data_IF_693565582675
#
_entry.id   IF_693565582675
#
_cell.length_a   1.000
_cell.length_b   1.000
_cell.length_c   1.000
_cell.angle_alpha   90.00
_cell.angle_beta   90.00
_cell.angle_gamma   90.00
#
_symmetry.space_group_name_H-M   'P 1'
#
loop_
_entity.id
_entity.type
_entity.pdbx_description
1 polymer ?
#
# COMPACT_ATOMS: atom_id res chain seq x y z
N UNK A 1 -29.17 18.72 0.14
CA UNK A 1 -28.35 19.18 -0.65
C UNK A 1 -27.82 19.73 -0.22
N UNK A 2 -26.56 20.20 -0.12
CA UNK A 2 -25.73 21.22 0.42
C UNK A 2 -26.20 22.46 -0.19
N UNK A 3 -26.57 24.09 0.37
CA UNK A 3 -28.05 24.69 -0.58
C UNK A 3 -26.53 25.26 -1.19
N UNK A 4 -25.44 25.61 -0.92
CA UNK A 4 -24.17 26.25 -1.33
C UNK A 4 -23.04 25.71 -1.38
N UNK A 5 -22.49 24.85 -2.33
CA UNK A 5 -21.26 24.03 -2.47
C UNK A 5 -20.51 24.92 -2.36
N UNK A 6 -20.42 26.12 -3.54
CA UNK A 6 -19.42 27.05 -4.01
C UNK A 6 -19.19 27.91 -2.13
N UNK A 7 -20.03 27.92 -1.29
CA UNK A 7 -19.61 28.47 -0.03
C UNK A 7 -18.79 27.16 1.01
N UNK A 8 -19.68 26.15 0.92
CA UNK A 8 -18.70 24.74 1.64
C UNK A 8 -17.48 25.06 0.69
N UNK A 9 -16.79 24.74 0.02
CA UNK A 9 -15.52 24.97 -0.91
C UNK A 9 -14.82 25.86 -0.13
N UNK A 10 -15.45 27.35 -0.23
CA UNK A 10 -15.18 28.64 0.17
C UNK A 10 -14.53 27.79 2.20
N UNK A 11 -15.74 27.80 2.96
CA UNK A 11 -15.28 27.43 4.20
C UNK A 11 -14.26 26.59 4.81
N UNK A 12 -13.63 25.14 3.80
CA UNK A 12 -13.30 24.35 3.92
C UNK A 12 -11.80 24.77 3.74
N UNK A 13 -11.87 25.41 2.07
CA UNK A 13 -10.44 26.60 1.91
C UNK A 13 -9.78 27.22 2.47
N UNK A 14 -10.61 27.93 3.66
CA UNK A 14 -9.89 29.21 4.17
C UNK A 14 -9.70 28.28 5.70
N UNK A 15 -10.30 27.23 6.31
CA UNK A 15 -9.68 26.66 7.23
C UNK A 15 -8.00 25.93 6.61
N UNK A 16 -8.42 24.92 5.59
CA UNK A 16 -7.18 24.74 4.93
C UNK A 16 -5.86 25.41 4.80
N UNK A 17 -6.21 26.94 4.15
CA UNK A 17 -4.87 28.01 4.33
C UNK A 17 -4.38 27.98 5.87
N UNK A 18 -5.15 28.26 7.12
CA UNK A 18 -4.51 28.22 8.24
C UNK A 18 -4.25 27.13 8.73
N UNK A 19 -4.85 25.53 8.54
CA UNK A 19 -4.68 24.79 9.09
C UNK A 19 -3.80 23.50 8.62
N UNK A 20 -3.41 23.70 7.36
CA UNK A 20 -3.02 22.76 6.26
C UNK A 20 -1.19 22.02 6.97
N UNK A 21 -1.35 20.95 6.77
CA UNK A 21 -0.29 20.20 7.29
C UNK A 21 0.95 20.57 6.73
N UNK A 22 2.37 20.79 7.22
CA UNK A 22 3.32 20.79 6.75
C UNK A 22 3.72 19.60 6.05
N UNK A 23 3.98 19.20 4.63
CA UNK A 23 4.09 17.62 4.32
C UNK A 23 5.56 17.62 3.41
N UNK A 24 6.18 16.99 3.05
CA UNK A 24 7.62 17.13 2.40
C UNK A 24 7.33 17.19 1.38
N UNK A 25 6.09 16.51 0.34
CA UNK A 25 5.46 16.52 -0.77
C UNK A 25 4.60 17.40 -1.16
N UNK A 26 4.18 18.20 -0.35
CA UNK A 26 3.33 19.69 -0.67
C UNK A 26 4.06 21.03 -1.35
N UNK A 27 3.85 21.54 -2.10
CA UNK A 27 4.33 22.74 -2.59
C UNK A 27 3.52 23.39 -1.38
N UNK A 28 4.31 24.57 -1.45
CA UNK A 28 4.17 25.89 -0.18
C UNK A 28 2.99 26.65 -1.08
N UNK A 29 2.52 27.68 -0.19
CA UNK A 29 1.58 28.68 -0.92
C UNK A 29 2.46 29.35 -1.79
N UNK A 30 1.68 29.37 -3.18
CA UNK A 30 2.08 30.04 -3.85
C UNK A 30 2.92 29.22 -4.83
N UNK A 31 3.56 28.26 -4.78
CA UNK A 31 4.33 27.39 -5.27
C UNK A 31 3.62 26.19 -6.32
N UNK A 32 4.01 25.86 -7.39
CA UNK A 32 3.69 24.95 -8.60
C UNK A 32 3.80 23.45 -7.99
N UNK A 33 3.19 22.71 -7.87
CA UNK A 33 3.38 21.64 -7.22
C UNK A 33 4.14 20.62 -8.45
N UNK A 34 5.13 20.24 -7.66
CA UNK A 34 5.84 19.37 -9.05
C UNK A 34 4.91 17.57 -9.10
N UNK A 35 4.70 17.47 -10.16
CA UNK A 35 3.68 16.12 -11.03
C UNK A 35 4.23 14.75 -10.52
N UNK A 36 6.04 14.81 -10.30
CA UNK A 36 6.71 13.36 -9.94
C UNK A 36 6.96 13.60 -8.72
N UNK A 37 6.85 14.65 -7.33
CA UNK A 37 6.63 14.86 -6.29
C UNK A 37 5.49 14.26 -5.72
N UNK A 38 4.26 14.99 -6.62
CA UNK A 38 2.80 14.50 -5.93
C UNK A 38 2.80 12.74 -6.19
N UNK A 39 2.91 12.45 -7.65
CA UNK A 39 2.72 10.78 -7.70
C UNK A 39 3.57 10.32 -7.10
N UNK A 40 5.18 10.17 -6.55
CA UNK A 40 5.69 9.20 -5.53
C UNK A 40 4.89 9.30 -4.34
N UNK A 41 4.66 10.47 -3.97
CA UNK A 41 3.95 10.71 -2.98
C UNK A 41 2.91 9.95 -2.35
N UNK A 42 1.58 9.97 -3.64
CA UNK A 42 0.64 9.25 -3.43
C UNK A 42 0.93 7.86 -3.55
N UNK A 43 1.59 7.28 -4.29
CA UNK A 43 2.31 5.75 -4.66
C UNK A 43 2.84 5.19 -2.92
N UNK A 44 3.44 6.00 -2.31
CA UNK A 44 4.45 5.79 -1.29
C UNK A 44 3.15 5.65 0.09
N UNK A 45 2.31 7.06 0.22
CA UNK A 45 1.17 6.70 1.30
C UNK A 45 0.16 5.69 1.12
N UNK A 46 -0.17 4.96 -0.22
CA UNK A 46 -1.22 3.58 -0.80
C UNK A 46 -0.48 2.66 0.57
N UNK A 47 -1.74 2.62 1.64
CA UNK A 47 -1.68 1.40 2.94
C UNK A 47 -0.14 1.98 3.95
N UNK A 48 -0.09 3.05 3.83
CA UNK A 48 1.11 3.34 4.63
C UNK A 48 0.96 4.97 5.32
N UNK A 49 1.43 5.03 6.65
CA UNK A 49 1.12 6.23 7.46
C UNK A 49 2.34 7.54 6.90
N UNK A 50 1.22 8.69 6.55
CA UNK A 50 2.47 9.87 6.82
C UNK A 50 3.58 9.75 7.32
N UNK A 51 3.58 9.65 8.90
CA UNK A 51 4.66 9.61 9.63
C UNK A 51 6.18 8.24 9.06
N UNK A 52 5.46 7.60 8.45
CA UNK A 52 6.30 6.25 8.13
C UNK A 52 6.61 6.53 6.27
N UNK A 53 5.91 6.98 5.72
CA UNK A 53 6.74 7.90 4.61
C UNK A 53 7.22 8.26 4.42
N UNK A 54 7.31 9.84 4.96
CA UNK A 54 7.99 10.68 5.18
C UNK A 54 9.33 10.96 5.02
N UNK A 55 9.98 9.96 6.02
CA UNK A 55 11.52 9.49 5.33
C UNK A 55 11.99 9.38 4.53
N UNK A 56 11.28 8.46 3.83
CA UNK A 56 11.36 7.92 2.62
C UNK A 56 11.64 8.09 1.30
N UNK A 57 10.62 8.92 1.50
CA UNK A 57 9.83 10.47 0.43
C UNK A 57 11.33 11.47 0.36
N UNK A 58 11.96 11.67 1.61
CA UNK A 58 13.08 12.63 1.72
C UNK A 58 14.36 11.79 1.04
N UNK A 59 14.41 10.62 1.28
CA UNK A 59 15.75 9.77 0.61
C UNK A 59 15.49 9.78 -0.55
N UNK A 60 14.05 9.67 -1.48
CA UNK A 60 13.88 9.65 -2.36
C UNK A 60 14.22 10.57 -3.17
N UNK A 61 13.65 11.69 -2.84
CA UNK A 61 13.68 12.62 -3.92
C UNK A 61 15.24 13.35 -3.16
N UNK A 62 15.95 12.84 -2.72
CA UNK A 62 17.50 12.95 -2.74
C UNK A 62 18.20 12.44 -3.46
N UNK A 63 17.66 11.14 -4.01
CA UNK A 63 18.88 10.09 -4.33
C UNK A 63 18.21 10.52 -6.03
N UNK A 64 17.14 10.42 -6.38
CA UNK A 64 16.33 10.88 -7.34
C UNK A 64 15.68 11.90 -7.76
N UNK A 65 16.48 13.09 -7.96
CA UNK A 65 15.42 14.53 -7.85
C UNK A 65 14.50 14.53 -8.72
N UNK A 66 14.83 13.80 -9.95
CA UNK A 66 13.48 14.04 -11.26
C UNK A 66 13.46 12.56 -11.48
N UNK A 67 11.96 12.57 -12.49
CA UNK A 67 11.64 11.17 -12.97
C UNK A 67 12.24 10.24 -13.50
N UNK A 68 13.43 11.04 -14.46
CA UNK A 68 14.46 10.48 -15.16
C UNK A 68 15.54 9.94 -14.01
N UNK A 69 15.83 10.69 -13.35
CA UNK A 69 17.11 9.91 -12.59
C UNK A 69 16.44 8.94 -12.00
N UNK A 70 15.38 8.60 -11.33
CA UNK A 70 14.51 7.68 -11.10
C UNK A 70 14.25 6.28 -11.76
N UNK A 71 13.90 7.01 -13.26
CA UNK A 71 14.30 6.06 -14.34
C UNK A 71 15.14 4.97 -14.71
N UNK A 72 15.86 5.80 -14.53
CA UNK A 72 17.75 5.24 -15.23
C UNK A 72 18.24 4.39 -14.17
N UNK A 73 17.35 4.37 -12.88
CA UNK A 73 18.56 3.32 -11.57
C UNK A 73 18.22 2.20 -12.04
N UNK A 74 19.46 1.61 -11.57
CA UNK A 74 19.23 0.13 -11.24
C UNK A 74 17.95 -0.28 -10.36
N UNK A 75 16.75 -1.67 -10.89
CA UNK A 75 15.50 -1.31 -10.05
C UNK A 75 16.00 -2.15 -8.48
N UNK A 76 17.05 -2.96 -8.67
CA UNK A 76 17.98 -3.62 -7.32
C UNK A 76 17.95 -2.04 -6.53
N UNK A 77 18.60 -0.96 -6.93
CA UNK A 77 18.60 -0.15 -6.15
C UNK A 77 17.48 0.77 -5.47
N UNK A 78 16.71 0.78 -6.35
CA UNK A 78 14.84 1.14 -6.08
C UNK A 78 14.13 0.19 -5.18
N UNK A 79 14.24 -0.82 -4.91
CA UNK A 79 14.06 -1.87 -3.86
C UNK A 79 14.78 -1.90 -2.96
N UNK A 80 15.81 -1.88 -2.65
CA UNK A 80 16.48 -1.32 -1.70
C UNK A 80 16.01 -0.09 -0.85
N UNK A 81 16.11 1.07 -1.50
CA UNK A 81 15.54 1.93 -0.75
C UNK A 81 14.40 2.31 -0.53
N UNK A 82 13.59 1.42 -0.99
CA UNK A 82 11.95 1.19 -1.14
C UNK A 82 11.70 -0.12 0.69
N UNK A 83 12.96 -1.06 0.84
CA UNK A 83 12.95 -1.91 1.80
C UNK A 83 12.43 -0.88 3.40
N UNK A 84 11.41 -1.60 4.03
CA UNK A 84 10.75 -1.45 4.83
C UNK A 84 9.04 -0.68 4.80
N UNK A 85 9.21 -0.11 3.37
CA UNK A 85 7.89 0.55 3.25
C UNK A 85 6.39 -0.48 2.98
N UNK A 86 7.07 -1.47 2.32
CA UNK A 86 5.98 -3.03 2.36
C UNK A 86 5.56 -2.65 0.78
N UNK A 87 5.10 -3.67 0.48
CA UNK A 87 4.12 -3.79 -0.96
C UNK A 87 5.02 -3.64 -1.95
N UNK A 88 6.24 -4.43 -2.28
CA UNK A 88 7.35 -4.37 -3.18
C UNK A 88 7.01 -4.19 -4.79
N UNK A 89 5.65 -4.73 -5.09
CA UNK A 89 4.84 -4.59 -6.28
C UNK A 89 4.55 -3.41 -6.45
N UNK A 90 4.41 -2.56 -5.63
CA UNK A 90 4.18 -0.69 -5.39
C UNK A 90 5.64 -0.40 -6.12
N UNK A 91 6.65 -0.32 -5.54
CA UNK A 91 8.33 -0.08 -6.17
C UNK A 91 8.84 -0.33 -7.29
N UNK A 92 8.37 -1.58 -7.89
CA UNK A 92 8.24 -2.48 -9.06
C UNK A 92 7.54 -1.25 -10.05
N UNK A 93 6.03 -1.55 -9.67
CA UNK A 93 5.14 -0.50 -10.55
C UNK A 93 5.57 1.05 -11.13
N UNK A 94 5.61 1.94 -9.41
CA UNK A 94 6.98 2.76 -9.67
C UNK A 94 8.00 2.94 -10.70
N UNK A 95 8.64 2.43 -10.70
CA UNK A 95 9.57 2.08 -11.54
C UNK A 95 9.53 2.10 -13.07
N UNK A 96 8.83 1.07 -13.15
CA UNK A 96 8.06 0.82 -14.54
C UNK A 96 7.07 2.21 -15.21
N UNK A 97 6.80 2.63 -14.78
CA UNK A 97 5.97 4.21 -14.93
C UNK A 97 7.23 5.00 -14.91
N UNK A 98 8.09 5.13 -13.85
CA UNK A 98 9.08 6.16 -14.61
C UNK A 98 9.64 5.72 -15.52
N UNK A 99 9.92 5.00 -16.33
CA UNK A 99 10.63 5.04 -17.17
C UNK A 99 9.51 4.91 -18.37
N UNK A 100 8.34 4.74 -17.97
CA UNK A 100 7.45 4.86 -19.51
C UNK A 100 7.29 6.38 -19.50
N UNK A 101 6.67 7.43 -17.94
CA UNK A 101 7.00 9.02 -18.20
C UNK A 101 8.67 8.87 -18.51
N UNK A 102 9.61 8.73 -18.62
CA UNK A 102 10.79 9.27 -19.05
C UNK A 102 10.58 9.41 -20.75
N UNK A 103 10.61 7.92 -20.97
CA UNK A 103 10.82 7.29 -22.15
C UNK A 103 9.82 7.88 -23.25
N UNK A 104 8.50 7.77 -23.02
CA UNK A 104 7.36 8.03 -24.28
C UNK A 104 7.17 9.44 -23.68
N UNK A 105 7.06 10.10 -22.67
CA UNK A 105 6.72 11.37 -22.09
C UNK A 105 7.72 12.48 -22.03
N UNK A 106 8.82 12.20 -21.83
CA UNK A 106 9.79 13.08 -22.39
C UNK A 106 10.18 13.66 -20.20
N UNK A 107 9.98 12.81 -19.68
CA UNK A 107 10.20 12.80 -18.60
C UNK A 107 8.84 14.10 -17.75
N UNK A 108 7.96 14.21 -18.50
CA UNK A 108 6.80 15.03 -18.10
C UNK A 108 5.75 14.14 -17.80
N UNK A 109 5.06 13.99 -16.62
CA UNK A 109 3.56 13.99 -16.50
C UNK A 109 2.79 14.52 -17.39
N UNK A 110 1.75 13.57 -17.91
CA UNK A 110 0.57 14.39 -18.83
C UNK A 110 -0.24 14.85 -17.69
N UNK A 111 -0.84 16.05 -18.27
CA UNK A 111 -1.83 16.80 -17.41
C UNK A 111 -3.22 16.49 -17.53
N UNK A 112 -3.52 15.47 -18.42
CA UNK A 112 -5.00 14.64 -18.63
C UNK A 112 -4.94 13.45 -17.81
N UNK A 113 -6.19 13.29 -17.39
CA UNK A 113 -6.89 12.16 -16.46
C UNK A 113 -7.03 11.01 -17.23
N UNK A 114 -7.27 11.02 -18.67
CA UNK A 114 -7.09 9.63 -19.31
C UNK A 114 -5.89 9.28 -19.88
N UNK A 115 -5.12 10.14 -20.12
CA UNK A 115 -3.23 9.90 -20.26
C UNK A 115 -2.75 9.17 -18.79
N UNK A 116 -2.96 10.11 -17.66
CA UNK A 116 -2.38 9.21 -16.46
C UNK A 116 -3.21 8.34 -16.49
N UNK A 117 -4.12 7.82 -16.82
CA UNK A 117 -4.79 6.37 -16.18
C UNK A 117 -4.48 5.23 -17.19
N UNK A 118 -3.62 5.62 -18.11
CA UNK A 118 -2.99 4.70 -19.40
C UNK A 118 -1.36 4.54 -18.27
N UNK A 119 -0.94 5.29 -17.55
CA UNK A 119 0.35 4.73 -16.87
C UNK A 119 0.60 3.88 -16.11
N UNK A 120 1.79 2.59 -16.04
CA UNK A 120 1.79 1.86 -15.02
C UNK A 120 1.65 2.01 -13.29
N UNK A 121 0.32 1.73 -12.85
CA UNK A 121 -0.11 1.50 -11.47
C UNK A 121 -0.37 3.03 -11.36
N UNK A 122 -1.01 3.37 -12.04
CA UNK A 122 -1.85 4.83 -11.97
C UNK A 122 -3.25 4.20 -11.88
N UNK A 123 -3.54 4.32 -10.79
CA UNK A 123 -4.99 3.97 -10.92
C UNK A 123 -6.13 5.22 -10.73
N UNK A 124 -7.31 5.36 -10.74
CA UNK A 124 -8.49 6.99 -10.68
C UNK A 124 -8.00 7.58 -9.45
N UNK A 125 -7.54 7.31 -8.62
CA UNK A 125 -7.69 7.70 -7.23
C UNK A 125 -6.61 8.37 -7.45
N UNK A 126 -5.26 7.92 -8.01
CA UNK A 126 -3.96 8.51 -8.25
C UNK A 126 -4.26 9.64 -9.56
N UNK A 127 -4.47 8.98 -10.67
CA UNK A 127 -4.80 10.09 -11.68
C UNK A 127 -5.54 11.46 -11.02
N UNK A 128 -6.65 11.37 -10.82
CA UNK A 128 -7.37 12.60 -9.90
C UNK A 128 -6.54 13.13 -9.31
N UNK A 129 -5.55 12.50 -8.40
CA UNK A 129 -4.73 13.56 -7.39
C UNK A 129 -3.82 14.69 -8.12
N UNK A 130 -3.27 13.19 -9.09
CA UNK A 130 -2.32 14.33 -9.76
C UNK A 130 -2.83 15.60 -10.44
N UNK A 131 -4.10 15.46 -11.18
CA UNK A 131 -5.23 15.87 -12.33
C UNK A 131 -5.54 17.73 -11.13
N UNK A 132 -5.78 17.19 -9.74
CA UNK A 132 -6.18 18.19 -9.40
C UNK A 132 -4.94 19.10 -8.67
N UNK A 133 -4.23 18.51 -7.83
CA UNK A 133 -2.93 18.72 -7.06
C UNK A 133 -1.58 19.53 -8.01
N UNK A 134 -1.07 18.66 -9.02
CA UNK A 134 -0.01 19.23 -9.74
C UNK A 134 -0.83 20.10 -10.69
N UNK A 135 -0.94 19.79 -11.45
CA UNK A 135 -2.11 20.67 -12.72
C UNK A 135 -3.11 21.76 -12.77
N UNK A 136 -3.69 21.18 -11.38
CA UNK A 136 -4.70 22.45 -10.94
C UNK A 136 -5.92 22.43 -11.82
N UNK A 137 -5.89 21.32 -12.48
CA UNK A 137 -7.57 20.91 -12.96
C UNK A 137 -8.20 20.40 -12.24
N UNK A 138 -9.63 20.23 -12.70
CA UNK A 138 -11.03 20.30 -12.10
C UNK A 138 -11.14 18.10 -11.96
N UNK A 139 -10.50 17.84 -10.73
CA UNK A 139 -10.68 16.24 -10.56
C UNK A 139 -11.46 15.95 -9.29
N UNK A 140 -12.14 15.17 -9.19
CA UNK A 140 -12.88 14.67 -7.67
C UNK A 140 -11.80 13.67 -6.97
N UNK A 141 -11.17 13.77 -6.36
CA UNK A 141 -10.23 13.06 -5.59
C UNK A 141 -10.71 12.20 -4.42
N UNK A 142 -11.62 11.04 -4.52
CA UNK A 142 -11.41 10.32 -3.51
C UNK A 142 -10.94 8.97 -2.85
N UNK A 143 -10.82 9.16 -1.84
CA UNK A 143 -9.96 8.05 -0.63
C UNK A 143 -10.73 7.55 0.46
N UNK A 144 -10.27 6.96 1.42
CA UNK A 144 -11.36 6.35 2.54
C UNK A 144 -11.19 7.64 3.26
N UNK A 145 -11.09 8.53 3.10
CA UNK A 145 -10.75 9.70 4.37
C UNK A 145 -12.06 10.80 3.53
N UNK A 146 -11.83 10.71 2.34
CA UNK A 146 -13.38 11.58 1.66
C UNK A 146 -14.18 10.82 1.75
N UNK A 147 -14.15 9.48 1.50
CA UNK A 147 -15.36 8.37 1.67
C UNK A 147 -15.78 8.62 2.83
N UNK A 148 -15.37 8.72 3.96
CA UNK A 148 -15.86 9.00 5.26
C UNK A 148 -16.50 10.36 5.27
N UNK A 149 -15.80 11.68 5.07
CA UNK A 149 -16.59 12.62 5.21
C UNK A 149 -17.65 13.00 4.16
N UNK A 150 -18.00 12.48 2.97
CA UNK A 150 -18.95 12.66 2.09
C UNK A 150 -20.26 11.22 2.88
N UNK A 151 -19.89 10.65 3.07
CA UNK A 151 -20.85 9.78 4.09
C UNK A 151 -21.50 10.76 5.61
N UNK A 152 -20.88 10.86 5.91
CA UNK A 152 -21.45 11.74 7.05
C UNK A 152 -21.70 13.46 6.44
N UNK A 153 -21.18 14.30 5.49
CA UNK A 153 -21.97 15.23 5.27
C UNK A 153 -23.25 15.29 4.86
N UNK A 154 -23.40 13.94 3.83
CA UNK A 154 -25.16 13.24 3.37
C UNK A 154 -25.96 12.09 3.81
N UNK A 155 -25.44 12.20 5.17
CA UNK A 155 -25.84 10.79 5.86
C UNK A 155 -25.62 9.47 5.24
N UNK A 156 -25.24 9.42 4.40
CA UNK A 156 -24.98 8.01 3.50
C UNK A 156 -24.87 6.97 4.34
N UNK A 157 -26.72 5.98 4.67
CA UNK A 157 -26.35 5.13 5.51
C UNK A 157 -26.06 3.49 4.68
N UNK A 158 -26.24 3.80 3.93
CA UNK A 158 -25.64 2.69 2.51
C UNK A 158 -23.96 2.01 2.58
N UNK A 159 -24.43 0.90 3.18
CA UNK A 159 -22.73 0.18 4.18
C UNK A 159 -21.68 0.13 2.61
N UNK A 160 -20.27 -0.06 3.27
CA UNK A 160 -19.40 -0.08 2.01
C UNK A 160 -19.53 -1.57 2.17
N UNK A 161 -18.53 -1.94 0.69
CA UNK A 161 -18.22 -0.80 -0.45
C UNK A 161 -19.59 -0.67 -1.43
N UNK A 162 -21.10 -0.78 -1.16
CA UNK A 162 -22.32 -0.59 -2.76
C UNK A 162 -22.21 0.86 -2.47
N UNK A 163 -22.14 1.81 -1.02
CA UNK A 163 -22.08 2.83 -0.98
C UNK A 163 -20.75 3.66 -2.59
N UNK A 164 -20.16 3.19 -2.54
CA UNK A 164 -19.10 4.25 -3.33
C UNK A 164 -19.55 4.91 -4.32
N UNK A 165 -19.65 4.14 -5.36
CA UNK A 165 -20.28 4.55 -6.28
C UNK A 165 -21.27 6.27 -5.75
N UNK A 166 -22.02 6.34 -5.20
CA UNK A 166 -23.11 7.51 -4.77
C UNK A 166 -21.83 8.38 -4.02
N UNK A 167 -21.15 7.59 -2.86
CA UNK A 167 -20.58 8.81 -2.38
C UNK A 167 -19.12 9.66 -3.42
N UNK A 168 -19.07 9.11 -4.34
CA UNK A 168 -18.46 9.56 -5.73
C UNK A 168 -19.21 10.48 -6.19
N UNK A 169 -20.32 10.64 -6.30
CA UNK A 169 -21.07 11.34 -7.47
C UNK A 169 -21.61 12.71 -6.20
N UNK A 170 -21.87 12.03 -5.18
CA UNK A 170 -21.84 13.39 -4.16
C UNK A 170 -20.33 14.22 -3.73
N UNK A 171 -19.80 13.72 -3.95
CA UNK A 171 -18.30 14.12 -3.74
C UNK A 171 -18.31 15.40 -4.84
N UNK A 172 -18.00 14.59 -6.37
CA UNK A 172 -18.20 15.41 -7.53
C UNK A 172 -19.18 17.06 -7.23
N UNK A 173 -20.25 16.55 -6.78
CA UNK A 173 -21.44 18.31 -6.29
C UNK A 173 -20.67 19.11 -5.95
N UNK A 174 -19.57 18.87 -4.89
CA UNK A 174 -18.93 19.67 -3.88
C UNK A 174 -17.59 20.54 -4.33
N UNK A 175 -17.19 19.61 -5.16
CA UNK A 175 -15.43 20.12 -5.99
C UNK A 175 -15.94 21.09 -6.79
N UNK A 176 -14.79 22.09 -6.03
CA UNK A 176 -14.68 23.56 -6.74
C UNK A 176 -14.05 23.69 -8.13
N UNK A 177 -14.37 24.29 -9.06
CA UNK A 177 -13.58 24.63 -10.37
C UNK A 177 -12.25 25.77 -9.70
N UNK A 178 -12.51 26.23 -8.22
CA UNK A 178 -11.65 27.29 -8.17
C UNK A 178 -10.59 26.32 -6.91
N UNK A 179 -9.17 26.49 -7.22
CA UNK A 179 -7.86 25.88 -6.13
C UNK A 179 -8.56 24.26 -5.97
N UNK A 180 -8.40 23.79 -7.08
CA UNK A 180 -9.26 22.45 -6.78
C UNK A 180 -8.10 20.83 -6.37
N UNK A 181 -6.26 21.62 -6.26
CA UNK A 181 -5.92 20.52 -5.70
C UNK A 181 -5.88 20.89 -4.55
N UNK A 182 -5.92 22.01 -3.29
CA UNK A 182 -5.98 22.72 -2.21
C UNK A 182 -7.09 21.86 -1.63
N UNK A 183 -8.38 22.18 -2.54
CA UNK A 183 -9.38 21.59 -1.88
C UNK A 183 -9.75 19.99 -1.68
N UNK A 184 -9.03 19.58 -2.92
CA UNK A 184 -8.41 17.54 -2.65
C UNK A 184 -7.65 17.42 -1.46
N UNK A 185 -6.52 18.44 -0.90
CA UNK A 185 -5.82 18.31 0.03
C UNK A 185 -6.31 18.34 1.21
N UNK A 186 -7.11 19.67 1.41
CA UNK A 186 -8.34 20.15 2.38
C UNK A 186 -9.11 19.20 2.72
N UNK A 187 -9.75 18.16 2.28
CA UNK A 187 -10.65 17.12 2.17
C UNK A 187 -9.49 16.25 2.88
N UNK A 188 -8.25 15.40 2.13
CA UNK A 188 -7.92 14.76 2.59
C UNK A 188 -7.43 14.93 4.59
N UNK A 189 -7.04 16.49 4.76
CA UNK A 189 -6.98 16.72 6.30
C UNK A 189 -8.05 16.80 6.78
N UNK A 190 -9.27 17.35 6.13
CA UNK A 190 -10.49 16.97 6.68
C UNK A 190 -10.67 15.76 7.74
N UNK A 191 -10.54 14.81 6.86
CA UNK A 191 -10.98 13.63 7.12
C UNK A 191 -9.68 12.82 8.07
N UNK A 192 -8.48 12.99 8.04
CA UNK A 192 -7.19 12.58 9.03
C UNK A 192 -6.90 13.46 10.13
N UNK A 193 -7.46 14.42 10.56
CA UNK A 193 -7.75 15.28 11.36
C UNK A 193 -8.52 15.56 12.37
N UNK A 194 -9.90 15.89 11.86
CA UNK A 194 -10.81 16.32 12.23
C UNK A 194 -12.03 15.48 12.01
N UNK A 195 -12.65 14.77 10.71
CA UNK A 195 -13.53 14.00 10.94
C UNK A 195 -12.89 12.59 10.61
N UNK A 196 -12.80 12.28 11.96
CA UNK A 196 -11.37 11.17 12.28
C UNK A 196 -13.13 9.60 12.00
N UNK A 197 -12.07 8.41 12.09
CA UNK A 197 -12.85 7.29 11.86
C UNK A 197 -13.73 6.90 13.53
N UNK A 198 -13.25 7.22 14.46
CA UNK A 198 -13.65 7.38 15.78
C UNK A 198 -13.55 8.53 16.59
N UNK A 199 -14.75 9.26 17.35
CA UNK A 199 -14.54 10.71 18.55
C UNK A 199 -14.49 11.39 17.10
N UNK A 200 -15.07 11.92 15.72
CA UNK A 200 -14.88 13.45 15.70
C UNK A 200 -15.02 14.44 16.07
N UNK A 201 -13.82 15.25 15.93
CA UNK A 201 -14.14 16.84 16.13
C UNK A 201 -14.94 17.64 15.79
N UNK A 202 -16.19 17.36 15.71
CA UNK A 202 -17.52 17.96 14.99
C UNK A 202 -17.36 19.55 15.19
N UNK A 203 -17.41 20.16 16.71
CA UNK A 203 -17.23 21.41 16.80
C UNK A 203 -15.81 21.89 16.26
N UNK A 204 -15.10 21.54 16.23
CA UNK A 204 -13.91 22.18 15.05
C UNK A 204 -13.73 22.21 13.48
N UNK A 205 -15.15 21.09 13.00
CA UNK A 205 -15.27 20.96 11.54
C UNK A 205 -15.81 22.33 11.18
N UNK A 206 -15.06 22.66 9.87
CA UNK A 206 -15.99 23.74 8.97
C UNK A 206 -17.13 23.77 8.46
N UNK A 207 -17.75 22.88 8.18
CA UNK A 207 -18.82 22.05 7.92
C UNK A 207 -19.36 21.39 9.49
N UNK A 208 -19.92 21.87 9.81
CA UNK A 208 -20.24 21.36 11.54
C UNK A 208 -21.55 21.67 10.56
N UNK A 209 -22.39 22.77 10.54
CA UNK A 209 -23.40 23.33 9.61
C UNK A 209 -24.05 22.87 9.25
N UNK A 210 -23.78 22.18 7.77
CA UNK A 210 -24.07 21.62 6.83
C UNK A 210 -23.62 20.19 6.68
N UNK A 211 -23.39 19.19 7.84
CA UNK A 211 -23.15 17.99 7.90
C UNK A 211 -24.62 17.19 8.44
N UNK A 212 -25.46 16.26 7.81
CA UNK A 212 -26.47 15.91 8.14
C UNK A 212 -26.45 14.99 8.99
N UNK A 213 -25.21 14.16 9.54
CA UNK A 213 -24.90 13.05 10.23
C UNK A 213 -24.90 13.74 11.32
N UNK A 214 -23.61 14.90 11.60
CA UNK A 214 -23.73 15.33 13.07
C UNK A 214 -25.19 15.97 13.44
N UNK A 215 -26.05 16.77 12.83
CA UNK A 215 -27.59 17.21 13.18
C UNK A 215 -27.98 15.71 13.18
N UNK A 216 -28.06 14.70 12.85
CA UNK A 216 -28.80 13.59 13.08
C UNK A 216 -28.17 12.93 14.31
N UNK A 217 -27.25 13.38 15.08
CA UNK A 217 -26.34 12.39 15.53
C UNK A 217 -25.37 10.90 15.58
N UNK A 218 -25.47 10.58 14.44
CA UNK A 218 -25.04 8.95 13.24
C UNK A 218 -23.45 9.81 13.11
N UNK A 219 -23.02 10.20 13.10
CA UNK A 219 -21.71 10.52 12.45
C UNK A 219 -20.27 9.64 12.77
N UNK A 220 -20.96 9.21 14.19
CA UNK A 220 -19.57 7.91 14.66
C UNK A 220 -19.67 6.68 13.91
N UNK A 221 -21.09 6.62 13.16
CA UNK A 221 -21.23 5.32 13.00
C UNK A 221 -21.42 5.16 11.31
N UNK A 222 -20.69 6.38 10.61
CA UNK A 222 -20.80 6.57 9.08
C UNK A 222 -19.77 6.17 9.19
N UNK A 223 -18.81 5.89 7.93
CA UNK A 223 -19.92 5.05 7.12
C UNK A 223 -19.90 3.52 7.21
N UNK A 224 -21.13 3.10 7.13
CA UNK A 224 -21.40 1.85 7.66
C UNK A 224 -20.41 0.78 6.62
N UNK A 225 -20.22 -0.42 7.35
CA UNK A 225 -19.09 -1.34 6.89
C UNK A 225 -20.34 -2.59 6.52
N UNK A 226 -20.24 -3.37 5.32
CA UNK A 226 -20.88 -4.93 5.28
C UNK A 226 -20.12 -5.33 6.21
N UNK A 227 -21.29 -6.56 6.56
CA UNK A 227 -20.33 -7.79 7.97
C UNK A 227 -19.61 -8.30 6.63
N UNK A 228 -18.10 -8.65 7.14
CA UNK A 228 -17.10 -9.27 6.87
C UNK A 228 -17.48 -10.68 6.68
N UNK A 229 -17.46 -11.13 5.81
CA UNK A 229 -17.55 -12.56 5.65
C UNK A 229 -16.17 -13.32 6.48
N UNK A 230 -16.59 -14.65 6.90
CA UNK A 230 -14.97 -15.24 7.17
C UNK A 230 -14.17 -15.19 6.19
N UNK A 231 -12.59 -15.23 6.57
CA UNK A 231 -11.56 -15.43 5.85
C UNK A 231 -11.41 -16.89 5.55
N UNK A 232 -11.44 -17.50 4.54
CA UNK A 232 -10.79 -18.50 4.46
C UNK A 232 -9.21 -18.53 5.08
N UNK A 233 -9.07 -19.79 5.87
CA UNK A 233 -7.70 -20.28 5.92
C UNK A 233 -6.80 -20.95 4.91
N UNK A 234 -5.59 -20.71 4.51
CA UNK A 234 -4.92 -21.32 3.62
C UNK A 234 -3.91 -21.97 4.58
N UNK A 235 -3.03 -23.41 4.11
CA UNK A 235 -2.04 -24.39 4.93
C UNK A 235 -1.28 -24.45 4.03
N UNK A 236 -0.18 -24.75 4.47
CA UNK A 236 1.60 -25.41 3.87
C UNK A 236 2.35 -25.80 4.90
N UNK A 237 3.04 -26.20 4.13
CA UNK A 237 4.55 -26.31 4.90
C UNK A 237 5.81 -25.70 4.61
N UNK A 238 6.36 -25.08 5.17
CA UNK A 238 7.45 -24.56 4.71
C UNK A 238 9.38 -25.84 5.09
N UNK A 239 9.93 -25.42 4.16
CA UNK A 239 11.14 -26.33 4.07
C UNK A 239 12.55 -25.57 4.62
N UNK A 240 12.85 -25.84 5.85
CA UNK A 240 13.63 -25.09 6.49
C UNK A 240 14.89 -26.07 5.82
N UNK A 241 15.86 -25.91 5.12
CA UNK A 241 16.80 -26.76 4.77
C UNK A 241 18.10 -25.54 4.93
N UNK A 242 19.15 -26.47 5.93
CA UNK A 242 20.80 -26.09 6.05
C UNK A 242 21.45 -26.77 5.20
N UNK A 243 22.66 -26.35 4.44
CA UNK A 243 23.36 -26.71 3.93
C UNK A 243 24.69 -26.73 5.05
N UNK A 244 25.88 -27.60 4.71
CA UNK A 244 27.24 -28.15 5.84
C UNK A 244 27.77 -26.51 6.04
N UNK A 245 27.74 -25.91 5.10
CA UNK A 245 28.07 -24.18 5.57
C UNK A 245 27.25 -23.68 6.19
N UNK A 246 26.18 -23.89 6.83
CA UNK A 246 25.56 -22.90 7.53
C UNK A 246 24.78 -22.02 7.21
N UNK A 247 24.61 -22.12 5.60
CA UNK A 247 23.45 -21.30 4.55
C UNK A 247 21.85 -21.77 4.24
N UNK A 248 21.27 -21.25 4.44
CA UNK A 248 19.87 -21.78 4.33
C UNK A 248 19.02 -21.57 2.64
N UNK A 249 18.73 -22.26 2.07
CA UNK A 249 18.13 -22.46 0.38
C UNK A 249 16.95 -21.50 0.97
N UNK A 250 17.03 -20.39 0.01
CA UNK A 250 15.49 -19.71 -0.24
C UNK A 250 15.56 -19.65 -1.61
N UNK A 251 14.25 -19.29 -2.16
CA UNK A 251 14.16 -19.10 -3.35
C UNK A 251 13.39 -17.76 -3.95
N UNK A 252 13.30 -17.48 -4.78
CA UNK A 252 12.47 -15.52 -5.13
C UNK A 252 11.08 -16.33 -5.94
N UNK A 253 10.19 -16.03 -5.95
CA UNK A 253 8.49 -16.21 -5.69
C UNK A 253 8.61 -15.08 -7.08
N UNK A 254 7.86 -15.99 -8.25
CA UNK A 254 7.66 -15.37 -9.47
C UNK A 254 7.00 -13.96 -9.37
N UNK A 255 7.35 -13.27 -10.16
CA UNK A 255 7.57 -11.35 -10.54
C UNK A 255 5.90 -11.14 -10.28
N UNK A 256 5.02 -12.45 -10.27
CA UNK A 256 3.28 -11.95 -10.35
C UNK A 256 2.51 -13.09 -9.29
N UNK A 257 1.59 -12.14 -8.87
CA UNK A 257 0.77 -13.25 -8.19
C UNK A 257 1.36 -12.73 -6.51
N UNK A 258 1.15 -13.31 -5.45
CA UNK A 258 1.15 -12.63 -3.93
C UNK A 258 2.55 -12.88 -3.41
N UNK A 259 2.98 -11.98 -3.10
CA UNK A 259 4.67 -11.69 -2.57
C UNK A 259 5.38 -11.65 -3.76
N UNK A 260 5.33 -10.97 -5.00
CA UNK A 260 5.86 -11.79 -6.34
C UNK A 260 7.28 -11.22 -6.04
N UNK A 261 8.25 -11.79 -6.54
CA UNK A 261 9.96 -11.43 -6.53
C UNK A 261 10.79 -11.11 -5.39
N UNK A 262 9.78 -11.54 -4.41
CA UNK A 262 10.19 -11.55 -2.88
C UNK A 262 10.74 -12.90 -2.68
N UNK A 263 11.88 -13.18 -1.66
CA UNK A 263 12.45 -14.10 -1.02
C UNK A 263 11.52 -14.60 -0.06
N UNK A 264 11.67 -15.87 -0.62
CA UNK A 264 10.91 -17.17 0.52
C UNK A 264 11.52 -18.22 1.15
N UNK A 265 11.58 -18.93 2.11
CA UNK A 265 12.06 -20.08 2.06
C UNK A 265 10.82 -21.28 1.31
N UNK A 266 11.41 -22.23 0.99
CA UNK A 266 10.76 -22.82 -0.03
C UNK A 266 9.34 -23.16 0.90
N UNK A 267 8.22 -23.43 0.24
CA UNK A 267 7.18 -24.00 0.70
C UNK A 267 6.02 -25.01 -0.35
N UNK A 268 5.20 -25.99 0.15
CA UNK A 268 4.03 -26.29 -0.45
C UNK A 268 3.13 -25.66 -1.10
N UNK A 269 2.35 -25.84 -2.10
CA UNK A 269 1.10 -24.88 -2.40
C UNK A 269 0.44 -24.64 -1.26
N UNK A 270 0.05 -23.69 -1.41
CA UNK A 270 -0.86 -23.04 -0.21
C UNK A 270 -2.15 -23.37 -0.43
N UNK A 271 -2.93 -24.20 0.24
CA UNK A 271 -4.72 -24.95 -0.37
C UNK A 271 -5.30 -24.65 0.97
N UNK A 272 -6.76 -24.65 0.85
CA UNK A 272 -7.63 -25.08 2.30
C UNK A 272 -7.03 -25.68 3.20
N UNK A 273 -6.44 -27.37 2.71
CA UNK A 273 -6.29 -28.36 3.55
C UNK A 273 -4.96 -28.05 3.58
N UNK A 274 -4.29 -28.44 5.06
CA UNK A 274 -2.99 -29.23 4.81
C UNK A 274 -2.57 -30.03 3.83
N UNK A 275 -1.13 -30.10 3.77
CA UNK A 275 -0.61 -31.17 2.50
C UNK A 275 -0.54 -32.58 3.23
N UNK A 276 -1.02 -33.48 2.38
CA UNK A 276 -0.74 -34.56 2.98
C UNK A 276 0.96 -34.90 2.93
N UNK A 277 1.27 -36.50 3.49
CA UNK A 277 2.53 -36.64 3.85
C UNK A 277 3.19 -37.01 2.61
N UNK A 278 2.43 -37.27 1.46
CA UNK A 278 3.18 -37.54 0.34
C UNK A 278 3.60 -36.59 -0.51
N UNK A 279 2.69 -35.74 -0.75
CA UNK A 279 2.54 -34.29 -1.18
C UNK A 279 3.68 -33.73 -0.41
N UNK A 280 4.17 -33.56 0.49
CA UNK A 280 4.97 -32.97 1.37
C UNK A 280 6.12 -33.56 1.05
N UNK A 281 6.49 -34.99 1.12
CA UNK A 281 8.07 -35.36 0.60
C UNK A 281 8.19 -35.22 -1.03
N UNK A 282 6.91 -35.19 -2.22
CA UNK A 282 7.18 -34.81 -2.92
C UNK A 282 8.13 -33.37 -4.02
N UNK A 283 7.86 -32.58 -2.57
CA UNK A 283 8.51 -30.89 -2.80
C UNK A 283 9.20 -30.89 -1.77
N UNK A 284 10.00 -32.04 -1.35
CA UNK A 284 11.29 -31.15 -0.62
C UNK A 284 12.30 -31.24 -1.75
N UNK A 285 12.89 -29.88 -1.25
CA UNK A 285 13.73 -29.52 -2.10
C UNK A 285 15.43 -30.23 -2.31
N UNK A 286 15.26 -31.14 -1.42
CA UNK A 286 16.70 -32.39 -1.49
C UNK A 286 15.82 -33.72 -0.46
N UNK A 287 16.43 -35.12 -1.10
CA UNK A 287 16.61 -36.36 -0.43
C UNK A 287 17.40 -35.98 1.19
N UNK A 288 16.78 -35.75 2.09
CA UNK A 288 17.55 -35.34 3.18
C UNK A 288 16.74 -36.30 4.27
N UNK A 289 16.72 -35.99 6.24
CA UNK A 289 16.00 -36.64 6.89
C UNK A 289 15.76 -35.70 7.59
N UNK A 290 13.96 -34.83 7.24
CA UNK A 290 13.02 -34.12 7.30
C UNK A 290 12.57 -34.46 8.56
N UNK A 291 12.45 -33.55 9.61
CA UNK A 291 11.79 -33.51 10.74
C UNK A 291 10.64 -32.37 10.65
N UNK A 292 9.63 -32.38 11.32
CA UNK A 292 8.32 -31.56 11.90
C UNK A 292 9.14 -30.36 12.92
N UNK A 293 9.44 -29.37 13.34
CA UNK A 293 9.73 -28.61 14.01
C UNK A 293 8.15 -28.04 14.77
N UNK A 294 8.53 -27.94 15.93
CA UNK A 294 7.03 -27.59 16.97
C UNK A 294 6.76 -26.01 16.60
N UNK A 295 5.33 -26.22 16.61
CA UNK A 295 4.41 -24.90 16.66
C UNK A 295 4.09 -24.55 14.96
N UNK A 296 3.58 -23.57 14.90
CA UNK A 296 2.95 -23.53 13.42
C UNK A 296 3.15 -22.01 13.35
N UNK A 297 3.71 -21.22 12.52
CA UNK A 297 3.94 -19.99 11.44
C UNK A 297 2.17 -19.06 11.53
N UNK A 298 1.76 -18.53 12.11
CA UNK A 298 0.60 -17.37 11.90
C UNK A 298 0.46 -16.77 11.08
N UNK A 299 -0.13 -16.21 10.06
CA UNK A 299 0.12 -14.72 9.02
C UNK A 299 -1.60 -14.45 8.60
N UNK A 300 -1.80 -12.86 8.87
CA UNK A 300 -3.01 -12.49 7.98
C UNK A 300 -2.79 -11.89 6.69
N UNK A 301 -3.45 -11.81 6.08
CA UNK A 301 -3.33 -11.42 4.34
C UNK A 301 -4.73 -10.32 4.46
N UNK A 302 -5.04 -9.99 4.11
CA UNK A 302 -6.07 -8.24 3.52
C UNK A 302 -7.35 -9.96 3.52
N UNK A 303 -6.91 -11.01 2.43
CA UNK A 303 -8.26 -11.56 1.86
C UNK A 303 -8.14 -12.93 2.69
N UNK A 304 -7.37 -13.72 3.42
CA UNK A 304 -7.01 -14.67 4.12
C UNK A 304 -6.46 -14.66 4.76
N UNK A 305 -6.18 -16.02 5.87
CA UNK A 305 -5.32 -16.41 6.88
C UNK A 305 -4.17 -17.56 6.25
N UNK A 306 -3.39 -17.71 6.65
CA UNK A 306 -2.15 -18.63 6.17
C UNK A 306 -1.72 -19.08 7.50
N UNK A 307 -1.57 -20.25 7.72
CA UNK A 307 -0.92 -21.32 8.70
C UNK A 307 0.05 -21.98 7.97
N UNK A 308 1.42 -22.22 8.48
CA UNK A 308 2.45 -22.79 7.94
C UNK A 308 3.01 -23.89 9.25
N UNK A 309 2.87 -24.86 8.80
CA UNK A 309 3.84 -25.71 9.49
C UNK A 309 5.68 -25.95 9.03
N UNK A 310 6.54 -25.78 9.95
CA UNK A 310 7.78 -26.03 9.07
C UNK A 310 8.35 -27.38 9.73
N UNK A 311 9.19 -27.69 8.32
CA UNK A 311 9.74 -29.15 8.47
C UNK A 311 11.24 -28.66 8.43
N UNK A 312 12.28 -29.02 8.93
CA UNK A 312 13.69 -29.06 8.65
C UNK A 312 14.59 -30.17 8.23
N UNK A 313 15.66 -29.61 7.47
CA UNK A 313 16.31 -30.38 7.18
C UNK A 313 18.17 -30.38 7.29
N UNK A 314 19.68 -30.87 7.36
CA UNK A 314 20.53 -30.60 7.03
C UNK A 314 21.04 -31.63 6.16
N UNK A 315 21.66 -30.75 5.03
CA UNK A 315 22.27 -31.34 3.74
C UNK A 315 23.43 -32.56 4.47
N UNK A 316 23.41 -33.32 3.56
CA UNK A 316 24.38 -34.66 3.95
C UNK A 316 25.77 -34.04 3.60
N UNK A 317 27.10 -34.74 3.70
CA UNK A 317 28.07 -34.23 3.02
C UNK A 317 28.66 -34.52 1.59
N UNK A 318 27.81 -35.46 0.90
CA UNK A 318 27.52 -35.93 -0.42
C UNK A 318 26.41 -34.80 -1.12
N UNK A 319 26.05 -33.90 -0.68
CA UNK A 319 24.77 -33.17 -1.05
C UNK A 319 24.82 -32.80 -2.48
N UNK A 320 23.79 -32.54 -3.06
CA UNK A 320 24.07 -32.06 -4.38
C UNK A 320 23.32 -30.45 -4.48
N UNK A 321 23.78 -29.48 -4.93
CA UNK A 321 23.34 -28.34 -4.68
C UNK A 321 22.04 -28.37 -5.56
N UNK A 322 20.83 -27.69 -4.79
CA UNK A 322 19.61 -27.50 -5.13
C UNK A 322 19.41 -26.08 -5.58
N UNK A 323 18.66 -25.94 -6.76
CA UNK A 323 18.09 -24.84 -7.20
C UNK A 323 17.52 -23.99 -5.81
N UNK A 324 18.37 -22.79 -6.17
CA UNK A 324 17.95 -21.48 -5.43
C UNK A 324 19.04 -20.45 -4.66
N UNK A 325 18.86 -19.59 -3.98
CA UNK A 325 19.67 -18.92 -3.38
C UNK A 325 20.12 -19.30 -2.30
N UNK A 326 21.24 -19.58 -1.88
CA UNK A 326 22.24 -20.27 -0.48
C UNK A 326 22.50 -19.12 -0.03
N UNK A 327 21.65 -18.41 1.64
CA UNK A 327 22.28 -17.25 1.51
C UNK A 327 22.81 -18.06 3.61
N UNK A 328 23.77 -17.65 3.78
CA UNK A 328 24.33 -17.46 5.05
C UNK A 328 23.22 -16.54 6.52
N UNK A 329 22.81 -17.57 7.58
CA UNK A 329 21.73 -17.04 8.59
C UNK A 329 21.88 -16.19 8.35
N UNK A 330 23.08 -15.26 9.41
CA UNK A 330 23.43 -14.19 9.22
C UNK A 330 23.02 -12.93 8.63
N UNK A 331 22.94 -13.23 7.02
CA UNK A 331 22.86 -12.59 6.22
C UNK A 331 21.07 -12.48 5.59
N UNK A 332 20.77 -13.17 6.04
CA UNK A 332 19.08 -12.83 5.75
C UNK A 332 17.97 -11.74 6.29
N UNK A 333 18.83 -10.68 7.15
CA UNK A 333 18.23 -9.32 6.93
C UNK A 333 18.67 -8.70 5.44
N UNK A 334 19.76 -9.44 4.82
CA UNK A 334 19.56 -8.33 3.57
C UNK A 334 19.00 -9.12 2.39
N UNK A 335 17.85 -9.92 2.86
CA UNK A 335 16.91 -10.84 2.00
C UNK A 335 15.43 -9.95 1.65
N UNK A 336 15.42 -9.54 0.58
CA UNK A 336 13.42 -9.00 0.76
C UNK A 336 12.70 -10.14 1.14
N UNK A 337 13.11 -10.58 2.53
CA UNK A 337 11.86 -11.45 3.22
C UNK A 337 10.73 -11.04 3.34
N UNK A 338 9.57 -11.21 3.00
CA UNK A 338 7.94 -10.56 3.61
C UNK A 338 7.96 -11.36 4.95
N UNK A 339 7.24 -10.67 6.07
CA UNK A 339 7.16 -10.54 7.13
C UNK A 339 6.60 -11.92 7.56
N UNK A 340 6.02 -13.13 6.88
CA UNK A 340 5.59 -14.19 6.99
C UNK A 340 6.56 -15.03 6.91
N UNK A 341 7.54 -14.94 6.55
CA UNK A 341 9.04 -15.68 6.01
C UNK A 341 10.03 -15.17 6.98
N UNK A 342 9.85 -13.99 7.77
CA UNK A 342 10.32 -13.66 8.60
C UNK A 342 10.20 -14.08 9.79
N UNK A 343 8.90 -15.05 9.92
CA UNK A 343 8.25 -15.59 11.23
C UNK A 343 8.86 -16.86 10.56
N UNK A 344 8.89 -17.49 9.14
CA UNK A 344 9.11 -19.10 9.42
C UNK A 344 10.77 -19.30 9.64
N UNK A 345 11.65 -17.91 9.04
CA UNK A 345 12.88 -18.09 9.65
C UNK A 345 12.66 -18.36 11.06
N UNK A 346 12.24 -16.89 11.95
CA UNK A 346 12.33 -17.41 13.44
C UNK A 346 11.72 -18.41 14.12
N UNK A 347 10.82 -19.14 13.55
CA UNK A 347 10.58 -20.62 14.34
C UNK A 347 11.66 -21.50 13.64
N UNK A 348 12.03 -21.67 12.72
CA UNK A 348 13.26 -22.47 12.44
C UNK A 348 14.63 -22.41 13.25
N UNK A 349 14.78 -21.08 13.36
CA UNK A 349 15.98 -20.85 14.12
C UNK A 349 15.96 -21.19 16.01
N UNK A 350 14.48 -20.94 16.15
CA UNK A 350 14.12 -20.87 17.25
C UNK A 350 14.30 -22.30 17.95
N UNK A 351 14.30 -23.74 17.17
CA UNK A 351 14.14 -24.90 17.07
C UNK A 351 15.28 -25.54 16.03
N UNK A 352 16.49 -24.94 15.88
CA UNK A 352 17.33 -25.50 15.06
C UNK A 352 18.13 -26.33 15.93
#
# INVERSE_FOLDING_TARGET
>A
MIPNSIEAARRLLSWYDRHRRDLPWRARPGETADPYRVWLSEIMLQQTTVPAAAPYYRSFTERWPTVRDLADAPLDDVLVAWAGLGYYARARNLHKCARVVADLHGGRFPGDEAALLELPGIGAYTAAAITAIAFGRKATVVDGNVERVIARIFAVEEPLPNAKPALRRLAATLTPDFRPGDYAQAMMDLGATICTPRKPKCMLCPWADFCEARAAGIAESLPRKAAKSEKPTRRGVAYWLLNPEGAVLLRRRAEEGLLGGMAEVPSTAWGPEPPGEAAVAAQQPLPARWRRLPGLVRHTFTHFHLELEVVAAQAGPDWQRADGNWVPVDRLGDQALPSVMVKVVRLALANA
#
